data_IF_399715786918
#
_entry.id   IF_399715786918
#
_cell.length_a   1.000
_cell.length_b   1.000
_cell.length_c   1.000
_cell.angle_alpha   90.00
_cell.angle_beta   90.00
_cell.angle_gamma   90.00
#
_symmetry.space_group_name_H-M   'P 1'
#
loop_
_entity.id
_entity.type
_entity.pdbx_description
1 polymer ?
#
# COMPACT_ATOMS: atom_id res chain seq x y z
N UNK A 1 10.17 -0.09 -0.57
CA UNK A 1 9.65 -1.32 0.43
C UNK A 1 9.20 -2.52 -0.27
N UNK A 2 8.33 -3.02 0.25
CA UNK A 2 7.48 -4.72 -0.88
C UNK A 2 5.86 -4.46 0.09
N UNK A 3 5.13 -5.11 -0.80
CA UNK A 3 4.14 -4.90 -0.84
C UNK A 3 3.76 -6.40 0.56
N UNK A 4 3.38 -6.69 1.24
CA UNK A 4 3.35 -7.60 2.21
C UNK A 4 1.68 -8.52 2.57
N UNK A 5 1.31 -9.60 2.40
CA UNK A 5 0.04 -9.61 2.86
C UNK A 5 0.05 -9.76 4.77
N UNK A 6 -1.14 -9.04 4.94
CA UNK A 6 -1.86 -9.46 6.58
C UNK A 6 -3.03 -9.91 6.33
N UNK A 7 -3.07 -10.67 7.74
CA UNK A 7 -4.43 -11.77 8.10
C UNK A 7 -5.88 -11.13 7.28
N UNK A 8 -6.14 -9.95 6.79
CA UNK A 8 -7.68 -9.71 6.46
C UNK A 8 -7.56 -9.19 4.49
N UNK A 9 -6.07 -9.42 4.05
CA UNK A 9 -6.18 -9.98 2.60
C UNK A 9 -7.22 -10.97 2.34
N UNK A 10 -8.11 -10.29 0.99
CA UNK A 10 -8.84 -10.82 0.60
C UNK A 10 -8.76 -11.26 -1.20
N UNK A 11 -8.01 -10.38 -1.70
CA UNK A 11 -7.70 -10.39 -2.63
C UNK A 11 -5.92 -9.79 -3.25
N UNK A 12 -6.08 -10.08 -4.37
CA UNK A 12 -4.39 -9.41 -4.97
C UNK A 12 -4.87 -8.83 -6.32
N UNK A 13 -4.56 -7.75 -6.48
CA UNK A 13 -4.23 -6.73 -7.80
C UNK A 13 -3.16 -7.07 -8.31
N UNK A 14 -3.51 -7.15 -9.64
CA UNK A 14 -2.46 -7.28 -11.06
C UNK A 14 -1.25 -8.34 -10.83
N UNK A 15 -2.06 -9.96 -10.51
CA UNK A 15 -1.76 -10.72 -9.96
C UNK A 15 -1.13 -11.72 -11.33
N UNK A 16 -1.78 -11.48 -12.35
CA UNK A 16 -1.72 -11.67 -13.89
C UNK A 16 -1.24 -10.92 -14.77
N UNK A 17 -0.43 -9.78 -14.81
CA UNK A 17 -0.24 -8.78 -15.46
C UNK A 17 1.73 -8.87 -14.64
N UNK A 18 2.65 -9.29 -15.87
CA UNK A 18 3.81 -9.44 -15.74
C UNK A 18 4.91 -7.97 -15.67
N UNK A 19 3.73 -6.95 -15.68
CA UNK A 19 4.96 -5.33 -15.75
C UNK A 19 4.65 -4.93 -14.08
N UNK A 20 3.82 -5.63 -13.75
CA UNK A 20 3.31 -5.16 -12.48
C UNK A 20 3.80 -5.87 -10.82
N UNK A 21 3.74 -5.65 -9.89
CA UNK A 21 3.82 -6.53 -8.51
C UNK A 21 3.02 -6.57 -8.38
N UNK A 22 2.74 -7.99 -8.13
CA UNK A 22 0.96 -8.43 -7.19
C UNK A 22 1.03 -7.93 -6.00
N UNK A 23 -0.08 -7.03 -5.62
CA UNK A 23 -0.61 -6.17 -4.37
C UNK A 23 -1.44 -7.02 -3.74
N UNK A 24 -1.19 -7.56 -2.38
CA UNK A 24 -2.11 -8.23 -2.10
C UNK A 24 -2.95 -6.95 -0.62
N UNK A 25 -4.00 -7.25 -1.43
CA UNK A 25 -4.93 -5.93 -0.25
C UNK A 25 -6.08 -6.70 0.35
N UNK A 26 -7.04 -6.16 1.19
CA UNK A 26 -8.06 -6.24 1.82
C UNK A 26 -8.79 -5.15 1.51
N UNK A 27 -9.64 -5.63 0.08
CA UNK A 27 -10.63 -4.66 -0.36
C UNK A 27 -12.45 -4.68 0.60
N UNK A 28 -13.13 -4.11 0.51
CA UNK A 28 -14.35 -3.80 1.46
C UNK A 28 -15.06 -3.43 0.07
N UNK A 29 -16.31 -3.12 0.22
CA UNK A 29 -17.53 -3.25 -0.51
C UNK A 29 -18.24 -1.63 -0.69
N UNK A 30 -17.58 -1.32 0.21
CA UNK A 30 -17.76 0.69 0.34
C UNK A 30 -16.75 1.04 -0.73
N UNK A 31 -15.74 0.12 -1.06
CA UNK A 31 -14.53 1.05 -2.04
C UNK A 31 -13.32 0.92 -1.48
N UNK A 32 -13.16 0.99 -0.12
CA UNK A 32 -11.68 0.73 0.54
C UNK A 32 -10.93 0.07 0.45
N UNK A 33 -9.67 0.34 0.03
CA UNK A 33 -8.86 -0.59 -0.60
C UNK A 33 -7.35 -0.10 0.78
N UNK A 34 -7.30 -1.51 1.04
CA UNK A 34 -5.63 -1.63 2.06
C UNK A 34 -4.68 -1.71 1.47
N UNK A 35 -3.68 -1.95 1.63
CA UNK A 35 -2.04 -2.61 0.99
C UNK A 35 -1.47 -2.37 2.54
N UNK A 36 -0.53 -3.47 2.82
CA UNK A 36 0.42 -3.15 3.74
C UNK A 36 2.04 -3.41 3.06
N UNK A 37 2.92 -2.01 3.40
CA UNK A 37 4.27 -2.04 2.97
C UNK A 37 5.18 -2.29 3.97
N UNK A 38 6.14 -3.10 3.44
CA UNK A 38 7.06 -3.14 4.50
C UNK A 38 8.73 -2.48 4.14
N UNK A 39 8.50 -1.77 4.73
CA UNK A 39 10.10 -1.11 5.26
C UNK A 39 11.35 -2.58 5.13
N UNK A 40 11.97 -2.58 4.06
CA UNK A 40 13.72 -2.98 4.99
C UNK A 40 14.55 -2.14 5.67
N UNK A 41 15.39 -2.73 6.34
CA UNK A 41 16.24 -2.34 7.21
C UNK A 41 16.89 -1.06 6.72
N UNK A 42 17.54 -0.70 6.00
CA UNK A 42 18.19 0.48 5.18
C UNK A 42 16.88 1.62 4.97
N UNK A 43 15.72 1.28 4.77
CA UNK A 43 14.81 1.73 4.74
C UNK A 43 13.82 2.12 5.72
N UNK A 44 13.92 1.79 6.88
CA UNK A 44 13.47 1.81 8.26
C UNK A 44 14.57 2.86 8.63
N UNK A 45 15.95 2.94 8.70
CA UNK A 45 16.68 4.00 8.70
C UNK A 45 16.19 5.36 8.85
N UNK A 46 16.53 4.89 7.14
CA UNK A 46 16.11 6.42 6.64
C UNK A 46 14.73 7.15 6.95
N UNK A 47 13.32 6.57 7.32
CA UNK A 47 12.11 6.85 7.56
C UNK A 47 12.50 7.32 8.64
N UNK A 48 13.00 6.66 9.94
CA UNK A 48 13.54 7.63 10.84
C UNK A 48 14.24 8.55 10.86
N UNK A 49 15.11 8.70 10.42
CA UNK A 49 15.90 10.21 10.20
C UNK A 49 15.45 11.31 9.70
N UNK A 50 14.63 10.99 8.43
CA UNK A 50 14.18 11.76 7.37
C UNK A 50 12.28 11.76 7.64
N UNK A 51 11.85 10.94 8.44
CA UNK A 51 10.40 11.33 8.61
C UNK A 51 9.46 10.86 7.58
N UNK A 52 9.90 10.81 6.19
CA UNK A 52 9.47 11.10 4.96
C UNK A 52 9.10 10.21 4.33
N UNK A 53 7.98 9.11 3.86
CA UNK A 53 7.48 8.64 2.89
C UNK A 53 6.79 9.08 1.89
N UNK A 54 7.38 8.40 0.45
CA UNK A 54 6.86 9.24 -1.10
C UNK A 54 6.19 7.84 -1.64
N UNK A 55 5.05 8.37 -1.77
CA UNK A 55 3.67 7.67 -2.66
C UNK A 55 3.81 8.24 -4.17
N UNK A 56 4.20 7.09 -5.12
CA UNK A 56 3.52 7.40 -6.52
C UNK A 56 2.43 6.60 -6.70
N UNK A 57 1.58 7.30 -7.19
CA UNK A 57 0.14 6.57 -7.92
C UNK A 57 -0.13 7.17 -9.57
N UNK A 58 -0.18 5.66 -10.05
CA UNK A 58 -0.80 5.73 -11.63
C UNK A 58 -2.37 5.85 -11.55
N UNK A 59 -2.87 7.21 -11.72
CA UNK A 59 -3.79 7.33 -11.56
C UNK A 59 -4.69 7.66 -13.17
N UNK A 60 -3.49 7.11 -13.84
CA UNK A 60 -3.65 7.04 -16.17
C UNK A 60 -4.88 8.16 -16.08
N UNK A 61 -4.57 9.58 -15.79
CA UNK A 61 -5.41 10.81 -15.75
C UNK A 61 -7.33 10.67 -15.24
N UNK A 62 -7.11 9.82 -14.69
CA UNK A 62 -8.50 10.00 -14.15
C UNK A 62 -8.09 10.68 -12.28
N UNK A 63 -9.46 11.35 -12.14
CA UNK A 63 -8.86 11.76 -10.56
C UNK A 63 -8.29 11.35 -9.27
N UNK A 64 -7.83 11.28 -8.83
CA UNK A 64 -6.92 11.29 -7.82
C UNK A 64 -8.22 10.30 -6.61
N UNK A 65 -8.09 9.35 -6.22
CA UNK A 65 -9.19 8.70 -4.94
C UNK A 65 -8.26 9.66 -3.92
N UNK A 66 -9.22 9.49 -2.94
CA UNK A 66 -9.31 9.49 -1.40
C UNK A 66 -7.74 9.06 -1.13
N UNK A 67 -6.86 9.07 -0.28
CA UNK A 67 -5.45 8.56 0.22
C UNK A 67 -5.64 8.73 1.30
N UNK A 68 -5.22 7.62 2.77
CA UNK A 68 -4.70 7.82 3.99
C UNK A 68 -3.56 6.64 3.76
N UNK A 69 -2.90 7.60 4.95
CA UNK A 69 -1.78 6.69 5.39
C UNK A 69 -1.15 6.66 6.43
N UNK A 70 -0.55 5.65 7.07
CA UNK A 70 -0.93 5.11 8.42
C UNK A 70 0.63 4.10 8.82
N UNK A 71 1.31 4.06 9.43
CA UNK A 71 2.19 3.31 10.20
C UNK A 71 1.35 2.40 11.13
N UNK A 72 0.17 2.55 11.40
CA UNK A 72 -0.66 1.44 12.49
C UNK A 72 -1.81 1.21 11.84
N UNK A 73 -1.88 -0.52 11.99
CA UNK A 73 -2.94 -0.75 10.80
C UNK A 73 -4.30 -0.26 11.39
N UNK A 74 -4.93 0.06 13.25
CA UNK A 74 -5.51 0.30 13.78
C UNK A 74 -6.57 1.92 13.08
N UNK A 75 -5.31 2.49 13.06
CA UNK A 75 -5.24 3.91 12.28
C UNK A 75 -6.23 4.25 10.99
N UNK A 76 -6.33 2.63 10.20
CA UNK A 76 -6.69 2.32 9.04
C UNK A 76 -8.01 2.41 8.81
N UNK A 77 -9.24 1.77 10.11
CA UNK A 77 -10.45 1.73 9.82
C UNK A 77 -11.37 2.95 9.55
#
# INVERSE_FOLDING_TARGET
>A
MIPVEFKECNTVYANDQPEYLPLPVYKADNGKVISCWQMNFIERIKALITGKVYLKILTFNHPLQPLKMSISKEAME
#
